data_IF_715673411425
#
_entry.id   IF_715673411425
#
_cell.length_a   1.000
_cell.length_b   1.000
_cell.length_c   1.000
_cell.angle_alpha   90.00
_cell.angle_beta   90.00
_cell.angle_gamma   90.00
#
_symmetry.space_group_name_H-M   'P 1'
#
loop_
_entity.id
_entity.type
_entity.pdbx_description
1 polymer ?
#
# COMPACT_ATOMS: atom_id res chain seq x y z
N UNK A 1 -22.74 -15.39 -17.95
CA UNK A 1 -22.42 -16.27 -18.93
C UNK A 1 -23.33 -15.68 -20.17
N UNK A 2 -23.23 -15.79 -21.58
CA UNK A 2 -23.58 -15.48 -22.33
C UNK A 2 -23.83 -16.61 -23.21
N UNK A 3 -24.78 -16.77 -24.24
CA UNK A 3 -24.60 -17.74 -25.44
C UNK A 3 -23.62 -17.01 -26.70
N UNK A 4 -24.01 -17.71 -27.89
CA UNK A 4 -22.85 -16.99 -29.24
C UNK A 4 -24.04 -15.57 -29.76
N UNK A 5 -25.27 -15.29 -28.82
CA UNK A 5 -26.20 -14.57 -29.53
C UNK A 5 -26.36 -13.50 -28.64
N UNK A 6 -25.73 -13.40 -27.75
CA UNK A 6 -25.68 -12.72 -26.75
C UNK A 6 -26.58 -12.85 -25.81
N UNK A 7 -27.75 -13.38 -25.34
CA UNK A 7 -28.38 -14.00 -24.25
C UNK A 7 -27.98 -14.69 -23.36
N UNK A 8 -28.55 -14.08 -22.01
CA UNK A 8 -27.91 -14.83 -21.00
C UNK A 8 -28.26 -15.79 -20.34
N UNK A 9 -27.42 -16.60 -20.34
CA UNK A 9 -27.92 -18.34 -20.17
C UNK A 9 -27.64 -18.86 -18.44
N UNK A 10 -27.13 -17.55 -17.82
CA UNK A 10 -26.32 -18.14 -16.55
C UNK A 10 -25.60 -16.61 -15.07
N UNK A 11 -26.45 -16.07 -14.98
CA UNK A 11 -26.17 -15.27 -13.63
C UNK A 11 -26.17 -15.07 -12.52
N UNK A 12 -25.39 -15.39 -11.74
CA UNK A 12 -25.49 -15.61 -10.27
C UNK A 12 -24.23 -14.62 -9.41
N UNK A 13 -24.36 -14.24 -7.98
CA UNK A 13 -23.44 -13.50 -7.39
C UNK A 13 -22.41 -15.08 -6.83
N UNK A 14 -21.46 -14.74 -6.98
CA UNK A 14 -20.85 -15.91 -6.21
C UNK A 14 -19.75 -15.28 -5.16
N UNK A 15 -19.40 -16.04 -4.17
CA UNK A 15 -18.40 -16.07 -2.99
C UNK A 15 -17.25 -16.23 -3.69
N UNK A 16 -15.85 -15.35 -3.26
CA UNK A 16 -14.76 -15.57 -3.78
C UNK A 16 -14.04 -16.22 -2.46
N UNK A 17 -14.11 -17.73 -2.72
CA UNK A 17 -13.68 -18.45 -1.82
C UNK A 17 -13.81 -20.42 -3.02
N UNK A 18 -12.47 -20.91 -2.65
CA UNK A 18 -11.97 -21.69 -3.81
C UNK A 18 -13.23 -23.07 -4.24
N UNK A 19 -14.40 -23.11 -3.04
CA UNK A 19 -14.97 -24.33 -3.24
C UNK A 19 -16.28 -23.81 -3.90
N UNK A 20 -16.80 -22.64 -3.97
CA UNK A 20 -17.66 -21.58 -4.78
C UNK A 20 -17.43 -21.72 -6.00
N UNK A 21 -15.97 -21.14 -6.01
CA UNK A 21 -15.61 -21.16 -7.48
C UNK A 21 -15.25 -22.09 -8.38
N UNK A 22 -14.77 -23.86 -7.83
CA UNK A 22 -15.04 -24.69 -8.37
C UNK A 22 -16.50 -25.34 -8.65
N UNK A 23 -17.24 -25.09 -7.85
CA UNK A 23 -18.51 -25.44 -7.98
C UNK A 23 -19.17 -24.31 -9.72
N UNK A 24 -18.84 -23.25 -9.79
CA UNK A 24 -18.91 -22.63 -10.45
C UNK A 24 -18.16 -23.40 -11.89
N UNK A 25 -17.10 -23.54 -11.53
CA UNK A 25 -16.60 -24.08 -12.95
C UNK A 25 -17.13 -25.05 -13.28
N UNK A 26 -17.86 -26.01 -12.54
CA UNK A 26 -17.75 -27.23 -12.86
C UNK A 26 -19.70 -26.79 -13.11
N UNK A 27 -20.49 -26.82 -12.82
CA UNK A 27 -21.83 -25.84 -13.43
C UNK A 27 -21.67 -25.69 -14.73
N UNK A 28 -20.65 -24.59 -14.76
CA UNK A 28 -20.51 -23.78 -16.34
C UNK A 28 -20.35 -25.16 -17.37
N UNK A 29 -19.22 -26.02 -16.88
CA UNK A 29 -18.79 -27.01 -17.94
C UNK A 29 -19.59 -27.85 -18.24
N UNK A 30 -20.74 -28.60 -17.34
CA UNK A 30 -21.67 -29.42 -17.45
C UNK A 30 -22.72 -28.44 -17.87
N UNK A 31 -23.36 -27.56 -17.61
CA UNK A 31 -24.07 -26.87 -18.73
C UNK A 31 -23.73 -26.69 -20.32
N UNK A 32 -22.25 -26.24 -20.73
CA UNK A 32 -21.41 -26.34 -21.60
C UNK A 32 -21.66 -28.10 -22.44
N UNK A 33 -21.67 -29.27 -21.66
CA UNK A 33 -21.43 -30.30 -22.17
C UNK A 33 -20.47 -30.48 -22.88
N UNK A 34 -19.31 -29.87 -21.69
CA UNK A 34 -18.05 -30.30 -22.35
C UNK A 34 -17.32 -28.82 -23.67
N UNK A 35 -18.50 -28.12 -24.24
CA UNK A 35 -18.08 -27.31 -25.41
C UNK A 35 -16.78 -26.59 -24.70
N UNK A 36 -16.18 -25.99 -25.84
CA UNK A 36 -15.32 -24.65 -25.60
C UNK A 36 -16.11 -23.66 -24.69
N UNK A 37 -15.39 -23.07 -23.35
CA UNK A 37 -16.12 -21.88 -22.43
C UNK A 37 -15.15 -20.63 -22.99
N UNK A 38 -15.26 -19.71 -23.07
CA UNK A 38 -14.33 -18.63 -23.40
C UNK A 38 -14.78 -17.94 -21.87
N UNK A 39 -14.04 -17.50 -21.09
CA UNK A 39 -13.79 -16.84 -19.68
C UNK A 39 -13.44 -15.31 -20.09
N UNK A 40 -14.15 -14.61 -19.49
CA UNK A 40 -13.23 -12.76 -19.25
C UNK A 40 -13.05 -12.72 -17.79
N UNK A 41 -12.51 -11.77 -17.57
CA UNK A 41 -12.14 -11.08 -16.46
C UNK A 41 -11.55 -9.37 -16.81
N UNK A 42 -11.87 -8.87 -16.03
CA UNK A 42 -11.74 -7.27 -16.10
C UNK A 42 -10.65 -6.76 -14.69
N UNK A 43 -10.23 -8.00 -14.19
CA UNK A 43 -9.16 -7.41 -13.26
C UNK A 43 -8.11 -8.50 -13.63
N UNK A 44 -6.65 -8.09 -13.33
CA UNK A 44 -5.76 -9.23 -13.67
C UNK A 44 -4.85 -9.54 -12.65
N UNK A 45 -5.53 -8.95 -11.16
CA UNK A 45 -4.78 -8.77 -10.20
C UNK A 45 -5.65 -9.31 -8.73
N UNK A 46 -5.24 -8.94 -7.64
CA UNK A 46 -5.86 -8.55 -6.45
C UNK A 46 -7.08 -10.07 -6.39
N UNK A 47 -8.39 -9.05 -6.05
CA UNK A 47 -9.92 -9.60 -6.17
C UNK A 47 -10.10 -10.94 -6.97
N UNK A 48 -9.63 -10.68 -8.34
CA UNK A 48 -9.75 -11.99 -9.49
C UNK A 48 -8.77 -12.85 -8.84
N UNK A 49 -7.53 -13.19 -8.27
CA UNK A 49 -6.40 -13.85 -8.42
C UNK A 49 -6.74 -15.07 -8.64
N UNK A 50 -7.66 -15.51 -7.17
CA UNK A 50 -8.11 -17.08 -7.23
C UNK A 50 -8.27 -17.34 -8.34
N UNK A 51 -10.19 -16.92 -8.85
CA UNK A 51 -10.97 -17.58 -9.54
C UNK A 51 -9.47 -17.38 -11.18
N UNK A 52 -8.59 -16.46 -11.33
CA UNK A 52 -7.53 -16.80 -12.60
C UNK A 52 -6.77 -17.72 -12.40
N UNK A 53 -6.48 -18.08 -11.17
CA UNK A 53 -5.54 -19.31 -10.87
C UNK A 53 -6.03 -20.35 -10.91
N UNK A 54 -7.65 -20.83 -10.33
CA UNK A 54 -7.98 -21.97 -10.77
C UNK A 54 -8.23 -21.98 -12.45
N UNK A 55 -8.57 -21.16 -13.15
CA UNK A 55 -9.33 -21.54 -14.71
C UNK A 55 -7.88 -21.43 -14.96
N UNK A 56 -6.66 -20.79 -15.24
CA UNK A 56 -5.50 -21.34 -15.17
C UNK A 56 -5.19 -23.29 -15.47
N UNK A 57 -5.09 -23.09 -14.33
CA UNK A 57 -4.91 -24.02 -13.57
C UNK A 57 -5.83 -25.41 -13.98
N UNK A 58 -7.15 -25.64 -14.39
CA UNK A 58 -8.22 -26.38 -14.96
C UNK A 58 -8.38 -26.18 -16.81
N UNK A 59 -6.82 -25.06 -17.47
CA UNK A 59 -6.58 -25.54 -18.48
C UNK A 59 -7.69 -24.34 -19.67
N UNK A 60 -8.56 -23.65 -18.73
CA UNK A 60 -9.64 -22.76 -19.28
C UNK A 60 -8.82 -21.86 -20.02
N UNK A 61 -9.78 -21.26 -21.50
CA UNK A 61 -9.15 -20.53 -21.85
C UNK A 61 -9.81 -18.92 -21.21
N UNK A 62 -9.03 -18.04 -21.03
CA UNK A 62 -9.47 -16.99 -20.40
C UNK A 62 -8.61 -16.00 -21.02
N UNK A 63 -9.84 -14.26 -20.88
CA UNK A 63 -9.32 -13.23 -21.41
C UNK A 63 -9.02 -12.61 -19.85
N UNK A 64 -8.31 -11.55 -20.40
CA UNK A 64 -8.21 -10.29 -19.55
C UNK A 64 -8.48 -8.91 -20.55
N UNK A 65 -9.79 -8.33 -20.01
CA UNK A 65 -9.80 -6.80 -20.53
C UNK A 65 -10.16 -5.53 -19.55
N UNK A 66 -8.91 -4.88 -19.83
CA UNK A 66 -9.21 -4.42 -19.06
C UNK A 66 -10.10 -2.97 -18.60
N UNK A 67 -10.24 -2.61 -17.69
CA UNK A 67 -11.12 -1.87 -17.04
C UNK A 67 -11.49 -0.31 -17.86
N UNK A 68 -10.82 0.31 -18.25
CA UNK A 68 -10.59 1.31 -19.59
C UNK A 68 -11.19 0.76 -20.59
N UNK A 69 -10.93 -0.58 -21.12
CA UNK A 69 -11.51 -0.87 -22.44
C UNK A 69 -12.89 -1.26 -22.26
N UNK A 70 -13.57 -1.49 -21.56
CA UNK A 70 -15.18 -1.74 -20.68
C UNK A 70 -15.77 -0.76 -20.48
N UNK A 71 -15.20 0.34 -20.16
CA UNK A 71 -15.40 1.50 -19.55
C UNK A 71 -15.94 2.27 -20.81
N UNK A 72 -15.33 2.30 -21.97
CA UNK A 72 -15.10 3.00 -23.66
C UNK A 72 -16.37 2.18 -24.11
N UNK A 73 -16.44 0.94 -24.33
CA UNK A 73 -17.39 0.22 -24.72
C UNK A 73 -18.83 0.14 -23.99
N UNK A 74 -18.93 0.43 -22.59
CA UNK A 74 -19.98 0.42 -22.41
C UNK A 74 -20.97 1.13 -22.41
N UNK A 75 -20.87 2.85 -22.95
CA UNK A 75 -21.20 3.71 -23.64
C UNK A 75 -22.23 3.10 -24.78
N UNK A 76 -22.04 2.40 -25.22
CA UNK A 76 -22.87 1.99 -26.75
C UNK A 76 -23.76 0.82 -26.32
N UNK A 77 -23.83 0.00 -25.16
CA UNK A 77 -24.65 -0.73 -24.07
C UNK A 77 -25.77 -0.05 -24.02
N UNK A 78 -27.38 -0.41 -24.06
CA UNK A 78 -28.45 0.41 -23.30
C UNK A 78 -28.60 0.29 -22.23
N UNK A 79 -29.11 1.18 -21.38
CA UNK A 79 -29.24 1.29 -19.83
C UNK A 79 -28.58 1.95 -18.88
N UNK A 80 -28.78 3.27 -18.78
CA UNK A 80 -28.33 3.83 -18.18
C UNK A 80 -27.70 3.63 -15.93
N UNK A 81 -26.82 3.83 -15.99
CA UNK A 81 -26.23 3.42 -14.38
C UNK A 81 -24.94 2.37 -14.42
N UNK A 82 -24.55 2.39 -13.75
CA UNK A 82 -23.41 1.43 -13.62
C UNK A 82 -23.62 0.57 -12.66
N UNK A 83 -24.30 -1.20 -13.00
CA UNK A 83 -24.24 -2.10 -12.48
C UNK A 83 -23.73 -3.23 -12.53
N UNK A 84 -23.03 -4.08 -11.28
CA UNK A 84 -22.05 -4.80 -11.67
C UNK A 84 -22.55 -6.20 -13.00
N UNK A 85 -23.93 -6.47 -12.78
CA UNK A 85 -24.58 -7.20 -13.99
C UNK A 85 -24.37 -6.35 -15.24
N UNK A 86 -24.47 -4.91 -15.54
CA UNK A 86 -24.21 -4.67 -16.71
C UNK A 86 -22.90 -4.96 -17.37
N UNK A 87 -21.82 -4.77 -15.93
CA UNK A 87 -20.31 -4.81 -16.45
C UNK A 87 -19.98 -6.14 -16.64
N UNK A 88 -20.53 -7.30 -16.07
CA UNK A 88 -20.20 -8.60 -16.44
C UNK A 88 -20.55 -8.69 -17.80
N UNK A 89 -21.66 -8.57 -18.34
CA UNK A 89 -22.37 -8.45 -20.01
C UNK A 89 -21.86 -7.79 -20.85
N UNK A 90 -21.05 -6.38 -20.84
CA UNK A 90 -20.30 -5.94 -21.28
C UNK A 90 -18.94 -6.96 -21.43
N UNK A 91 -18.11 -7.36 -20.43
CA UNK A 91 -17.06 -8.05 -20.53
C UNK A 91 -17.50 -9.30 -21.21
N UNK A 92 -18.30 -10.41 -21.38
CA UNK A 92 -18.77 -11.26 -21.79
C UNK A 92 -19.22 -11.47 -23.38
N UNK A 93 -19.68 -9.83 -23.80
CA UNK A 93 -20.14 -9.87 -24.86
C UNK A 93 -18.60 -9.07 -26.11
N UNK A 94 -18.05 -8.58 -25.14
CA UNK A 94 -16.96 -7.83 -25.71
C UNK A 94 -16.01 -9.16 -26.18
N UNK A 95 -16.05 -10.16 -24.93
CA UNK A 95 -15.15 -11.45 -25.06
C UNK A 95 -15.88 -12.13 -26.16
N UNK A 96 -16.64 -12.17 -26.59
CA UNK A 96 -17.11 -12.89 -27.61
C UNK A 96 -17.40 -12.33 -28.97
N UNK A 97 -17.34 -11.02 -29.45
CA UNK A 97 -17.44 -10.11 -30.30
C UNK A 97 -15.82 -10.04 -31.13
N UNK A 98 -14.70 -9.52 -29.87
CA UNK A 98 -13.42 -9.39 -30.19
C UNK A 98 -12.75 -10.86 -31.13
N UNK A 99 -12.23 -10.43 -31.99
CA UNK A 99 -10.53 -11.74 -32.35
C UNK A 99 -9.62 -10.99 -31.70
N UNK A 100 -9.13 -10.02 -31.70
CA UNK A 100 -8.02 -9.17 -31.41
C UNK A 100 -7.60 -9.15 -29.95
N UNK A 101 -8.16 -10.02 -29.35
CA UNK A 101 -7.74 -10.42 -27.91
C UNK A 101 -6.95 -11.88 -27.74
N UNK A 102 -6.01 -11.19 -26.49
CA UNK A 102 -5.02 -12.09 -26.55
C UNK A 102 -5.33 -13.21 -24.85
N UNK A 103 -4.82 -14.50 -25.38
CA UNK A 103 -5.58 -15.39 -24.14
C UNK A 103 -4.46 -14.98 -23.47
N UNK A 104 -4.86 -14.98 -21.77
CA UNK A 104 -4.01 -15.36 -20.34
C UNK A 104 -3.23 -16.57 -20.66
N UNK A 105 -1.79 -16.30 -20.76
CA UNK A 105 -1.37 -17.43 -20.68
C UNK A 105 -0.67 -18.08 -19.37
N UNK A 106 -0.59 -18.85 -18.49
CA UNK A 106 0.05 -19.57 -17.61
C UNK A 106 1.01 -18.26 -17.30
N UNK A 107 1.29 -17.60 -16.12
CA UNK A 107 1.96 -16.79 -15.66
C UNK A 107 3.15 -17.56 -15.28
N UNK A 108 4.32 -17.12 -16.13
CA UNK A 108 5.43 -17.53 -15.67
C UNK A 108 6.61 -17.39 -14.30
N UNK A 109 7.03 -17.65 -14.01
CA UNK A 109 7.63 -17.74 -13.05
C UNK A 109 8.54 -16.01 -12.63
N UNK A 110 9.48 -15.45 -14.10
CA UNK A 110 9.32 -14.15 -14.31
C UNK A 110 8.79 -12.73 -13.93
N UNK A 111 7.43 -13.57 -14.44
CA UNK A 111 6.05 -12.51 -14.20
C UNK A 111 5.55 -12.50 -12.98
N UNK A 112 5.84 -13.59 -12.12
CA UNK A 112 5.18 -13.13 -10.56
C UNK A 112 6.10 -13.02 -9.87
N UNK A 113 7.29 -13.03 -9.98
CA UNK A 113 8.82 -12.47 -9.41
C UNK A 113 8.15 -11.18 -9.65
N UNK A 114 8.05 -10.37 -11.04
CA UNK A 114 7.84 -9.07 -10.98
C UNK A 114 6.87 -8.63 -10.31
N UNK A 115 5.91 -9.34 -10.25
CA UNK A 115 4.62 -8.96 -10.02
C UNK A 115 5.19 -8.42 -8.39
N UNK A 116 5.54 -9.92 -7.84
CA UNK A 116 5.89 -9.37 -6.31
C UNK A 116 6.71 -8.20 -6.06
N UNK A 117 7.79 -7.62 -6.91
CA UNK A 117 8.47 -6.50 -6.84
C UNK A 117 7.68 -5.08 -7.24
N UNK A 118 6.47 -5.51 -7.96
CA UNK A 118 5.97 -4.14 -8.51
C UNK A 118 4.69 -4.28 -7.43
N UNK A 119 3.93 -5.34 -6.76
CA UNK A 119 3.45 -4.88 -5.93
C UNK A 119 3.91 -4.23 -4.45
N UNK A 120 5.62 -4.63 -4.11
CA UNK A 120 6.11 -4.32 -2.74
C UNK A 120 6.51 -2.56 -3.15
N UNK A 121 7.20 -1.98 -4.57
CA UNK A 121 6.98 -1.16 -4.79
C UNK A 121 5.88 -0.01 -4.44
N UNK A 122 5.03 -0.64 -4.95
CA UNK A 122 3.49 -0.32 -4.62
C UNK A 122 2.97 0.41 -3.02
N UNK A 123 3.28 -0.91 -2.42
CA UNK A 123 3.34 -0.13 -0.87
C UNK A 123 4.63 0.14 -0.62
N UNK A 124 5.77 0.24 -0.69
CA UNK A 124 6.78 1.60 -0.33
C UNK A 124 6.54 3.17 -0.70
N UNK A 125 5.18 2.61 -1.88
CA UNK A 125 4.98 4.25 -2.55
C UNK A 125 4.43 4.70 -1.37
N UNK A 126 3.29 4.16 -0.83
CA UNK A 126 1.99 4.30 -0.30
C UNK A 126 2.57 4.81 1.09
N UNK A 127 3.60 3.67 1.66
CA UNK A 127 4.08 4.04 2.99
C UNK A 127 5.64 5.27 3.21
N UNK A 128 5.59 5.99 2.28
CA UNK A 128 6.34 7.11 1.79
C UNK A 128 4.99 7.74 1.82
N UNK A 129 4.39 8.18 0.94
CA UNK A 129 3.65 9.63 1.17
C UNK A 129 3.23 9.82 2.66
N UNK A 130 2.70 8.21 3.56
CA UNK A 130 1.81 8.08 4.52
C UNK A 130 2.89 8.96 5.84
N UNK A 131 4.09 8.27 5.64
CA UNK A 131 5.20 8.94 6.40
C UNK A 131 5.87 10.74 5.97
N UNK A 132 5.62 10.65 4.79
CA UNK A 132 5.90 12.60 4.56
C UNK A 132 4.41 13.23 5.11
N UNK A 133 3.69 12.83 4.73
CA UNK A 133 2.40 13.55 5.42
C UNK A 133 2.40 13.37 6.63
N UNK A 134 2.63 12.87 7.40
CA UNK A 134 2.98 12.58 8.87
C UNK A 134 3.95 13.20 9.73
N UNK A 135 5.24 13.23 8.76
CA UNK A 135 6.19 14.50 8.94
C UNK A 135 5.71 15.78 8.50
N UNK A 136 4.97 16.16 7.95
CA UNK A 136 4.10 17.25 7.48
C UNK A 136 3.37 18.18 8.70
N UNK A 137 2.36 17.15 8.94
CA UNK A 137 1.34 17.31 10.32
C UNK A 137 2.72 17.59 11.35
N UNK A 138 3.44 16.98 11.92
CA UNK A 138 4.39 17.49 13.11
C UNK A 138 5.09 18.30 13.25
N UNK A 139 5.44 18.65 12.20
CA UNK A 139 5.89 20.12 11.77
C UNK A 139 5.12 21.31 11.62
N UNK A 140 4.03 21.14 11.04
CA UNK A 140 2.95 22.29 10.88
C UNK A 140 2.56 22.46 12.40
N UNK A 141 2.45 21.62 13.32
CA UNK A 141 2.26 21.69 14.66
C UNK A 141 3.52 22.80 15.64
N UNK A 142 4.45 22.07 15.25
CA UNK A 142 5.49 22.91 16.04
C UNK A 142 6.18 23.95 15.25
N UNK A 143 6.51 24.05 14.18
CA UNK A 143 7.02 24.90 13.14
C UNK A 143 6.84 24.89 12.15
N UNK A 144 5.59 25.59 11.84
CA UNK A 144 4.42 25.90 10.59
C UNK A 144 5.47 26.71 9.36
N UNK A 145 6.29 27.91 9.86
CA UNK A 145 7.32 28.31 8.89
C UNK A 145 8.57 28.05 8.65
N UNK A 146 8.52 26.37 8.94
CA UNK A 146 9.69 25.51 8.12
C UNK A 146 9.02 24.45 7.26
N UNK A 147 7.87 24.03 7.18
CA UNK A 147 6.85 23.03 6.75
C UNK A 147 7.11 24.37 5.24
N UNK A 148 6.91 25.55 5.20
CA UNK A 148 7.10 26.56 4.16
C UNK A 148 7.65 26.34 3.57
N UNK A 149 8.79 26.32 4.19
CA UNK A 149 10.62 26.67 3.86
C UNK A 149 10.95 25.84 2.41
N UNK A 150 10.40 24.51 2.84
CA UNK A 150 10.36 23.19 1.70
C UNK A 150 9.68 21.90 1.84
N UNK A 151 10.01 21.29 0.49
CA UNK A 151 8.60 20.16 0.66
C UNK A 151 9.75 18.74 0.85
N UNK A 152 9.32 18.24 2.10
CA UNK A 152 10.05 17.40 2.01
C UNK A 152 10.04 15.48 1.36
N UNK A 153 8.53 15.76 0.34
CA UNK A 153 8.49 14.97 -0.25
C UNK A 153 9.54 14.85 -1.80
N UNK A 154 10.11 15.65 -1.98
CA UNK A 154 10.95 15.86 -3.45
C UNK A 154 12.43 16.47 -2.90
N UNK A 155 12.40 16.49 -1.65
CA UNK A 155 13.82 17.10 -1.28
C UNK A 155 14.59 15.98 -0.24
N UNK A 156 15.77 15.32 -0.69
CA UNK A 156 16.19 14.69 0.40
C UNK A 156 17.26 15.54 1.67
N UNK A 157 17.49 16.89 1.00
CA UNK A 157 18.47 17.62 2.02
C UNK A 157 17.52 18.25 2.94
N UNK A 158 16.04 18.16 2.68
CA UNK A 158 15.25 18.75 3.84
C UNK A 158 14.85 17.30 5.07
N UNK A 159 14.38 16.26 4.38
CA UNK A 159 15.03 14.99 5.26
C UNK A 159 16.19 15.06 6.32
N UNK A 160 17.17 15.01 5.39
CA UNK A 160 18.78 15.15 6.36
C UNK A 160 18.69 16.29 7.17
N UNK A 161 18.29 17.29 7.04
CA UNK A 161 17.98 18.42 7.92
C UNK A 161 17.42 17.79 9.04
N UNK A 162 16.24 17.25 8.98
CA UNK A 162 15.16 16.96 10.05
C UNK A 162 16.20 15.98 10.91
N UNK A 163 16.87 15.68 10.55
CA UNK A 163 17.50 14.55 11.34
C UNK A 163 18.51 15.08 12.52
N UNK A 164 18.37 16.80 12.55
CA UNK A 164 19.75 16.70 13.38
C UNK A 164 19.17 17.92 14.03
N UNK A 165 18.21 19.33 12.64
CA UNK A 165 17.75 20.19 13.46
C UNK A 165 16.36 20.29 13.18
N UNK A 166 15.31 20.42 14.23
CA UNK A 166 14.03 20.08 13.91
C UNK A 166 13.31 21.14 14.52
N UNK A 167 14.08 21.92 15.54
CA UNK A 167 13.86 22.97 16.37
C UNK A 167 14.08 24.85 15.73
N UNK A 168 13.27 25.44 15.38
CA UNK A 168 13.74 26.94 15.30
C UNK A 168 14.79 27.48 16.22
N UNK A 169 14.69 26.81 17.50
CA UNK A 169 15.91 27.41 18.50
C UNK A 169 17.60 26.55 17.85
N UNK A 170 17.25 25.29 17.70
CA UNK A 170 18.62 24.89 16.91
C UNK A 170 19.04 25.35 15.81
N UNK A 171 17.96 25.78 14.93
CA UNK A 171 18.47 26.38 13.47
C UNK A 171 19.28 27.32 13.94
N UNK A 172 19.07 28.70 14.69
CA UNK A 172 19.03 29.88 14.64
C UNK A 172 20.62 30.03 15.61
N UNK A 173 20.62 28.92 16.44
CA UNK A 173 22.11 28.57 17.31
C UNK A 173 22.99 28.43 16.01
N UNK A 174 22.88 27.28 15.24
CA UNK A 174 23.71 26.78 14.35
C UNK A 174 24.47 27.56 13.20
N UNK A 175 23.15 28.50 12.78
CA UNK A 175 23.17 29.69 11.90
C UNK A 175 23.35 29.25 10.43
N UNK A 176 23.26 29.87 9.84
CA UNK A 176 22.93 29.46 7.69
C UNK A 176 24.56 29.00 7.30
N UNK A 177 25.67 29.97 7.59
CA UNK A 177 27.23 29.11 7.26
C UNK A 177 27.70 27.91 7.48
N UNK A 178 27.18 27.69 9.05
CA UNK A 178 27.26 26.04 9.54
C UNK A 178 26.93 25.36 9.45
N UNK A 179 25.48 25.79 9.09
CA UNK A 179 24.57 24.65 8.40
C UNK A 179 24.41 24.39 6.82
N UNK A 180 25.13 25.01 6.54
CA UNK A 180 25.48 25.09 5.16
C UNK A 180 26.80 24.42 4.79
N UNK A 181 27.43 24.32 5.77
CA UNK A 181 29.03 23.73 5.64
C UNK A 181 28.45 21.95 5.86
N UNK A 182 27.65 22.11 7.46
CA UNK A 182 26.74 20.35 7.42
C UNK A 182 25.96 20.01 6.71
N UNK A 183 25.59 20.41 5.61
CA UNK A 183 24.39 20.27 4.56
C UNK A 183 25.50 19.60 3.98
N UNK A 184 26.63 20.55 3.53
CA UNK A 184 27.56 20.42 2.27
C UNK A 184 28.48 18.97 3.06
N UNK A 185 28.86 18.62 3.75
CA UNK A 185 29.61 17.43 4.92
C UNK A 185 28.56 16.12 4.83
N UNK A 186 27.52 16.22 4.46
CA UNK A 186 26.23 15.67 4.40
C UNK A 186 26.11 15.13 2.48
N UNK A 187 27.15 15.43 1.90
CA UNK A 187 27.29 15.48 0.51
C UNK A 187 26.25 15.48 -0.32
N UNK A 188 25.18 16.79 0.16
CA UNK A 188 23.74 17.47 -0.63
C UNK A 188 24.14 18.55 -0.51
N UNK A 189 23.22 18.69 -2.15
CA UNK A 189 23.31 20.12 -2.35
C UNK A 189 22.25 21.09 -2.07
N UNK A 190 22.94 22.65 -1.49
CA UNK A 190 22.21 22.83 0.14
C UNK A 190 21.80 24.20 0.36
N UNK A 191 22.76 24.85 -0.65
CA UNK A 191 22.68 26.47 -0.50
C UNK A 191 21.08 26.81 -0.38
N UNK A 192 19.98 26.61 -0.96
CA UNK A 192 18.62 26.90 -0.97
C UNK A 192 18.27 26.59 0.42
N UNK A 193 18.49 25.30 0.61
CA UNK A 193 17.75 24.35 1.74
C UNK A 193 18.37 25.23 2.91
N UNK A 194 19.72 25.43 3.43
CA UNK A 194 20.35 26.30 4.41
C UNK A 194 19.42 27.33 4.66
N UNK A 195 19.65 28.59 3.55
CA UNK A 195 18.86 28.97 3.44
C UNK A 195 17.80 29.67 4.18
N UNK A 196 16.64 28.93 3.44
CA UNK A 196 15.27 28.99 3.54
C UNK A 196 14.98 28.22 4.63
N UNK A 197 15.51 27.53 5.55
CA UNK A 197 15.89 26.64 7.08
C UNK A 197 15.78 27.66 7.44
N UNK A 198 16.97 28.62 7.58
CA UNK A 198 17.47 29.94 8.65
C UNK A 198 16.50 30.71 8.66
N UNK A 199 16.14 31.20 7.56
CA UNK A 199 14.83 32.33 7.33
C UNK A 199 13.48 32.03 7.77
N UNK A 200 13.57 30.37 7.89
CA UNK A 200 11.91 30.12 8.93
C UNK A 200 12.12 29.84 10.17
N UNK A 201 13.40 29.80 10.39
CA UNK A 201 13.57 29.95 12.08
C UNK A 201 13.63 31.62 12.49
N UNK A 202 13.98 32.37 11.73
CA UNK A 202 13.53 34.01 11.50
C UNK A 202 12.14 34.20 11.85
N UNK A 203 11.74 33.49 11.09
CA UNK A 203 10.46 34.21 11.02
C UNK A 203 9.19 33.46 12.16
N UNK A 204 9.51 32.44 12.61
CA UNK A 204 9.20 31.55 13.32
C UNK A 204 9.08 32.76 15.27
N UNK A 205 10.15 32.85 14.85
CA UNK A 205 10.52 34.51 16.26
C UNK A 205 9.35 35.30 16.14
N UNK A 206 9.30 35.77 15.21
CA UNK A 206 8.29 37.42 14.82
C UNK A 206 6.97 36.10 15.70
N UNK A 207 6.29 35.39 14.94
CA UNK A 207 4.81 34.77 14.92
C UNK A 207 5.02 34.12 16.67
N UNK A 208 6.29 33.41 17.40
CA UNK A 208 6.24 33.50 18.76
C UNK A 208 5.96 34.95 19.87
N UNK A 209 6.82 35.83 19.20
CA UNK A 209 6.46 37.15 19.81
C UNK A 209 5.81 37.95 19.64
N UNK A 210 4.62 37.72 18.83
CA UNK A 210 3.47 37.95 18.54
C UNK A 210 2.47 37.15 19.28
N UNK A 211 2.49 35.94 19.31
CA UNK A 211 1.47 34.94 19.78
C UNK A 211 1.90 34.70 21.63
N UNK A 212 3.03 35.55 21.99
CA UNK A 212 3.23 36.07 23.54
C UNK A 212 2.02 37.44 24.09
N UNK A 213 1.48 38.12 22.71
CA UNK A 213 0.88 39.01 23.32
C UNK A 213 -0.81 38.55 23.25
N UNK A 214 -0.55 37.06 22.42
CA UNK A 214 -2.12 36.50 23.08
C UNK A 214 -1.98 34.97 23.28
N UNK A 215 -1.88 35.21 24.87
CA UNK A 215 -2.44 33.75 25.66
C UNK A 215 -3.14 32.62 25.38
N UNK A 216 -2.59 31.67 24.71
CA UNK A 216 -2.96 30.25 24.56
C UNK A 216 -2.86 29.33 25.65
N UNK A 217 -4.22 28.50 26.33
CA UNK A 217 -3.49 27.89 27.34
C UNK A 217 -2.65 25.88 26.44
N UNK A 218 -1.95 25.56 26.85
CA UNK A 218 -1.69 24.26 26.97
C UNK A 218 0.41 24.23 26.19
N UNK A 219 1.29 25.44 26.47
CA UNK A 219 2.34 25.23 25.98
C UNK A 219 3.45 24.92 26.66
N UNK A 220 3.32 23.81 27.70
CA UNK A 220 4.88 23.53 28.65
C UNK A 220 4.74 21.86 28.43
N UNK A 221 4.43 20.97 27.56
CA UNK A 221 4.47 19.13 27.27
C UNK A 221 5.45 19.03 26.28
N UNK A 222 6.39 19.93 25.79
CA UNK A 222 6.97 19.40 24.49
C UNK A 222 8.41 19.16 25.00
N UNK A 223 8.39 19.57 26.32
CA UNK A 223 10.02 19.60 26.44
C UNK A 223 10.28 17.96 26.70
N UNK A 224 9.23 16.81 27.00
CA UNK A 224 9.79 15.59 27.78
C UNK A 224 10.27 14.70 26.71
N UNK A 225 10.71 15.02 26.14
CA UNK A 225 11.27 13.63 24.88
C UNK A 225 12.29 13.46 24.50
N UNK A 226 13.57 14.47 25.70
CA UNK A 226 14.80 14.03 25.25
C UNK A 226 15.11 13.14 26.52
N UNK A 227 14.98 11.81 25.69
CA UNK A 227 15.99 10.63 26.48
C UNK A 227 15.33 9.60 27.01
N UNK A 228 14.64 8.39 25.63
CA UNK A 228 14.96 6.88 25.77
C UNK A 228 15.81 6.58 25.32
N UNK A 229 17.30 5.61 25.15
CA UNK A 229 18.05 4.97 24.51
C UNK A 229 17.13 3.73 23.87
N UNK A 230 17.69 3.04 22.65
CA UNK A 230 16.89 2.04 21.87
C UNK A 230 17.03 0.75 22.94
N UNK A 231 16.12 -0.21 23.44
CA UNK A 231 16.09 -1.03 23.77
C UNK A 231 16.70 -2.07 23.17
N UNK A 232 17.96 -3.09 23.99
CA UNK A 232 18.81 -3.90 23.14
C UNK A 232 17.85 -4.83 23.96
N UNK A 233 17.90 -6.12 23.54
CA UNK A 233 17.35 -7.47 23.55
C UNK A 233 17.84 -7.86 25.06
N UNK A 234 16.80 -8.47 26.05
CA UNK A 234 16.49 -8.95 27.16
C UNK A 234 17.15 -10.41 27.09
N UNK A 235 18.34 -10.24 27.71
CA UNK A 235 19.01 -11.76 28.18
C UNK A 235 18.80 -12.55 29.55
N UNK A 236 18.36 -13.46 29.56
CA UNK A 236 18.29 -14.43 30.32
C UNK A 236 18.73 -14.00 32.01
N UNK A 237 17.45 -14.52 33.05
CA UNK A 237 17.77 -14.99 34.31
C UNK A 237 18.52 -15.45 34.78
N UNK A 238 19.60 -14.89 35.85
CA UNK A 238 19.96 -16.42 37.42
C UNK A 238 18.90 -16.32 38.17
N UNK A 239 19.55 -17.02 39.49
CA UNK A 239 18.36 -18.20 39.61
C UNK A 239 18.46 -18.23 40.76
N UNK A 240 16.70 -18.87 40.90
CA UNK A 240 16.14 -18.69 42.40
C UNK A 240 15.72 -20.73 42.42
N UNK A 241 15.93 -21.14 43.23
CA UNK A 241 15.49 -22.40 43.99
C UNK A 241 14.51 -22.33 44.42
N UNK A 242 13.32 -22.89 44.53
CA UNK A 242 13.08 -24.19 44.51
C UNK A 242 11.22 -24.69 45.30
N UNK A 243 10.68 -25.83 44.85
CA UNK A 243 9.83 -26.71 45.73
C UNK A 243 9.28 -27.70 44.46
N UNK A 244 9.24 -28.80 44.98
CA UNK A 244 8.71 -29.83 44.51
C UNK A 244 7.64 -29.94 44.29
N UNK A 245 6.52 -30.43 43.40
CA UNK A 245 5.57 -31.56 43.53
C UNK A 245 5.61 -32.19 41.94
N UNK A 246 5.42 -33.59 41.95
CA UNK A 246 5.28 -34.50 40.86
C UNK A 246 4.24 -34.95 40.15
N UNK A 247 3.32 -35.41 39.29
CA UNK A 247 3.04 -36.44 38.77
C UNK A 247 2.99 -37.08 37.13
N UNK A 248 3.52 -38.37 37.34
CA UNK A 248 3.49 -38.96 36.04
C UNK A 248 3.10 -39.23 34.73
N UNK A 249 3.56 -39.06 33.84
CA UNK A 249 2.94 -39.54 32.85
C UNK A 249 3.23 -41.24 31.70
N UNK A 250 2.63 -41.64 30.89
CA UNK A 250 2.25 -43.48 31.08
C UNK A 250 2.90 -43.97 30.34
N UNK A 251 2.74 -45.40 30.56
CA UNK A 251 3.62 -46.57 30.47
C UNK A 251 3.03 -46.91 28.70
N UNK A 252 4.18 -47.27 28.01
CA UNK A 252 4.09 -48.22 27.09
C UNK A 252 5.34 -49.27 26.96
N UNK A 253 5.52 -50.25 26.28
CA UNK A 253 5.16 -51.11 25.47
C UNK A 253 4.56 -52.66 25.99
N UNK A 254 3.97 -52.92 25.07
CA UNK A 254 4.12 -54.32 24.63
C UNK A 254 3.94 -54.65 23.10
N UNK A 255 4.78 -55.65 22.45
CA UNK A 255 4.11 -56.15 20.86
C UNK A 255 3.84 -57.33 21.12
N UNK A 256 3.08 -57.70 20.50
CA UNK A 256 2.76 -59.16 19.59
C UNK A 256 1.60 -58.84 18.46
#
# INVERSE_FOLDING_TARGET
MIDKDATIVLSRRVPNSEAELLELLGDVLDLTHDAPVTWAVNLNADGAALWITLLVNHEQKLFYLPGRSIHYASGSYRGSGKTDAKDAFVIADQARMRRDLQPLQGTSELAVDLKILTARRMDLAVDRTRAINRLRAQILEYFPALEQAFDPSTSTTALILLTKYQTPADLRRIGRARLATWLKNQRVRTIHVARNSADAAVTADSAESHASAVHFPGARSGSALRALPPSGPQADRGPRQGENVGIAPPARPATS
#
